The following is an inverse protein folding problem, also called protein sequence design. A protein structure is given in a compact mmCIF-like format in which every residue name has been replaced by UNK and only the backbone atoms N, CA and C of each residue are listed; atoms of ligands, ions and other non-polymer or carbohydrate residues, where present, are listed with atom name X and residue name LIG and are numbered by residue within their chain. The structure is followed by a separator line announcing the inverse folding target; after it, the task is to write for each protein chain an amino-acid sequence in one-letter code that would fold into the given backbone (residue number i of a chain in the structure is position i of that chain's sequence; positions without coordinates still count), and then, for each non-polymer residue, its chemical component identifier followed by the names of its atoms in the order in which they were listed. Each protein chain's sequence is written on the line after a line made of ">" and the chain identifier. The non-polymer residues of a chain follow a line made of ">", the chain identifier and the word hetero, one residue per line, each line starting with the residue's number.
data_IF_036653793652
#
_entry.id   IF_036653793652
#
_cell.length_a   1.000
_cell.length_b   1.000
_cell.length_c   1.000
_cell.angle_alpha   90.00
_cell.angle_beta   90.00
_cell.angle_gamma   90.00
#
_symmetry.space_group_name_H-M   'P 1'
#
loop_
_entity.id
_entity.type
_entity.pdbx_description
1 polymer ?
#
# COMPACT_ATOMS: atom_id res chain seq x y z
N UNK A 1 -12.24 -3.69 -9.19
CA UNK A 1 -11.52 -4.35 -8.08
C UNK A 1 -10.55 -3.39 -7.24
N UNK A 2 -11.19 -2.35 -6.31
CA UNK A 2 -10.39 -0.95 -5.97
C UNK A 2 -9.25 -1.79 -4.92
N UNK A 3 -7.64 -1.55 -5.02
CA UNK A 3 -6.80 -1.87 -4.01
C UNK A 3 -6.50 -0.61 -3.23
N UNK A 4 -6.26 -0.59 -2.26
CA UNK A 4 -5.35 0.21 -1.33
C UNK A 4 -3.95 -0.34 -1.09
N UNK A 5 -2.66 0.58 -1.87
CA UNK A 5 -1.60 0.25 -1.66
C UNK A 5 -0.62 1.23 -0.24
N UNK A 6 -0.23 0.46 -0.01
CA UNK A 6 0.59 1.28 1.48
C UNK A 6 2.23 1.18 1.65
N UNK A 7 2.53 2.20 1.77
CA UNK A 7 3.97 2.38 1.87
C UNK A 7 4.24 2.88 3.52
N UNK A 8 4.17 1.79 4.34
CA UNK A 8 4.67 1.83 6.18
C UNK A 8 5.81 2.86 6.71
N UNK A 9 5.64 4.02 7.01
CA UNK A 9 6.62 4.61 7.71
C UNK A 9 6.76 6.35 8.56
N UNK A 10 7.52 6.41 8.61
CA UNK A 10 7.16 8.05 9.14
C UNK A 10 6.69 8.89 8.12
N UNK A 11 6.92 8.39 6.96
CA UNK A 11 5.79 9.11 6.03
C UNK A 11 5.63 7.99 5.24
N UNK A 12 3.90 7.62 5.96
CA UNK A 12 3.50 7.02 5.12
C UNK A 12 2.85 7.30 3.58
N UNK A 13 3.43 6.22 2.58
CA UNK A 13 2.29 6.46 1.51
C UNK A 13 1.32 5.52 1.17
N UNK A 14 0.40 6.17 0.26
CA UNK A 14 -1.05 5.61 0.51
C UNK A 14 -1.33 5.82 -0.79
N UNK A 15 -2.01 4.57 -2.07
CA UNK A 15 -2.09 4.77 -3.18
C UNK A 15 -3.75 4.13 -3.49
N UNK A 16 -4.69 4.20 -4.02
CA UNK A 16 -5.76 3.85 -4.26
C UNK A 16 -5.70 3.95 -6.21
N UNK A 17 -5.81 2.10 -6.39
CA UNK A 17 -6.16 2.16 -8.04
C UNK A 17 -7.24 1.08 -8.14
N UNK A 18 -7.81 1.61 -8.87
CA UNK A 18 -8.96 0.48 -9.55
C UNK A 18 -8.81 -0.42 -11.01
N UNK A 19 -8.59 -1.69 -10.48
CA UNK A 19 -8.03 -2.55 -11.44
C UNK A 19 -9.18 -3.21 -11.92
N UNK A 20 -9.96 -4.01 -12.84
CA UNK A 20 -10.27 -5.17 -13.39
C UNK A 20 -10.26 -6.13 -11.98
N UNK A 21 -11.52 -7.25 -12.17
CA UNK A 21 -11.41 -8.01 -11.02
C UNK A 21 -10.46 -8.98 -12.01
N UNK A 22 -10.18 -9.70 -13.19
CA UNK A 22 -9.71 -10.76 -13.89
C UNK A 22 -8.26 -10.09 -14.04
N UNK A 23 -7.73 -9.24 -12.92
CA UNK A 23 -6.45 -8.82 -13.23
C UNK A 23 -4.99 -9.48 -13.43
N UNK A 24 -5.78 -11.07 -13.21
CA UNK A 24 -4.61 -11.86 -13.59
C UNK A 24 -3.71 -11.92 -14.96
N UNK A 25 -4.92 -11.17 -15.69
CA UNK A 25 -4.31 -11.14 -17.32
C UNK A 25 -4.28 -9.95 -17.76
N UNK A 26 -3.83 -8.92 -17.06
CA UNK A 26 -3.97 -7.70 -17.19
C UNK A 26 -3.26 -7.10 -16.51
N UNK A 27 -2.49 -6.34 -17.88
CA UNK A 27 -1.09 -5.31 -17.13
C UNK A 27 -1.77 -3.72 -16.44
N UNK A 28 -2.06 -3.31 -15.86
CA UNK A 28 -2.99 -2.00 -15.00
C UNK A 28 -2.11 -1.09 -16.08
N UNK A 29 -2.91 0.14 -16.26
CA UNK A 29 -2.84 1.05 -16.82
C UNK A 29 -2.79 2.47 -16.09
N UNK A 30 -2.32 3.41 -16.31
CA UNK A 30 -2.83 4.57 -15.29
C UNK A 30 -3.89 4.90 -15.94
N UNK A 31 -4.35 4.95 -17.12
CA UNK A 31 -6.17 5.27 -17.23
C UNK A 31 -7.28 4.75 -16.24
N UNK A 32 -7.02 3.57 -15.50
CA UNK A 32 -7.29 3.87 -14.01
C UNK A 32 -7.79 4.45 -13.35
N UNK A 33 -8.75 4.42 -12.29
CA UNK A 33 -8.77 5.57 -11.02
C UNK A 33 -7.86 5.49 -10.42
N UNK A 34 -6.80 6.27 -9.88
CA UNK A 34 -5.93 7.05 -8.96
C UNK A 34 -5.62 7.62 -8.17
N UNK A 35 -6.12 7.67 -7.06
CA UNK A 35 -5.81 8.73 -6.25
C UNK A 35 -4.33 8.33 -5.33
N UNK A 36 -3.48 9.15 -4.85
CA UNK A 36 -2.67 8.83 -4.30
C UNK A 36 -2.34 10.20 -3.01
N UNK A 37 -1.74 9.65 -2.05
CA UNK A 37 -1.24 10.70 -1.10
C UNK A 37 -0.10 10.39 -0.61
N UNK A 38 0.33 11.11 0.64
CA UNK A 38 1.44 10.40 1.81
C UNK A 38 0.95 11.55 2.98
N UNK A 39 1.17 10.79 3.82
CA UNK A 39 0.87 11.14 5.06
C UNK A 39 1.99 11.05 6.32
N UNK A 40 2.23 12.66 6.40
CA UNK A 40 3.59 12.66 7.67
C UNK A 40 2.63 11.58 9.15
N UNK A 41 3.27 10.47 9.48
CA UNK A 41 3.53 10.21 10.73
C UNK A 41 2.57 10.96 11.77
N UNK A 42 1.96 11.33 12.32
CA UNK A 42 1.67 11.40 13.72
C UNK A 42 1.15 10.70 14.58
N UNK A 43 1.08 10.66 16.14
CA UNK A 43 1.20 9.88 17.36
C UNK A 43 0.46 10.68 18.06
N UNK A 44 -0.89 10.32 18.10
CA UNK A 44 -1.51 10.80 19.22
C UNK A 44 -2.67 10.51 19.83
N UNK A 45 -4.01 11.10 20.07
CA UNK A 45 -5.49 10.69 19.74
C UNK A 45 -6.01 11.99 19.12
N UNK A 46 -7.16 11.22 18.40
CA UNK A 46 -8.35 12.04 17.98
C UNK A 46 -7.91 11.95 16.29
N UNK A 47 -8.30 12.75 14.77
CA UNK A 47 -8.60 13.07 13.84
C UNK A 47 -7.20 12.94 13.18
N UNK A 48 -6.23 13.90 13.67
CA UNK A 48 -5.15 14.05 13.06
C UNK A 48 -4.27 13.29 13.07
N UNK A 49 -4.21 12.36 14.11
CA UNK A 49 -3.50 10.88 14.14
C UNK A 49 -3.25 9.91 13.03
N UNK A 50 -2.29 9.54 12.42
CA UNK A 50 -2.24 8.45 11.31
C UNK A 50 -3.45 7.49 11.15
N UNK A 51 -3.46 6.69 12.53
CA UNK A 51 -4.69 5.34 12.93
C UNK A 51 -6.04 5.89 12.34
N UNK A 52 -6.42 7.38 12.36
CA UNK A 52 -7.51 8.13 11.85
C UNK A 52 -7.88 8.48 10.88
N UNK A 53 -6.40 8.70 10.02
CA UNK A 53 -6.70 9.06 9.10
C UNK A 53 -6.58 8.27 8.00
N UNK A 54 -6.04 6.48 8.69
CA UNK A 54 -6.20 5.41 7.33
C UNK A 54 -7.49 5.04 7.80
N UNK A 55 -8.15 5.17 9.08
CA UNK A 55 -9.61 4.25 9.39
C UNK A 55 -10.91 5.10 8.47
N UNK A 56 -10.72 6.45 7.99
CA UNK A 56 -11.36 7.38 7.54
C UNK A 56 -11.42 7.06 5.96
N UNK A 57 -10.01 6.74 5.39
CA UNK A 57 -9.75 6.87 3.88
C UNK A 57 -10.53 5.10 3.54
N UNK A 58 -10.30 4.41 4.83
CA UNK A 58 -10.75 2.52 4.24
C UNK A 58 -12.41 2.92 4.48
N UNK A 59 -12.86 4.03 5.47
CA UNK A 59 -14.26 4.01 5.35
C UNK A 59 -14.76 4.55 4.01
N UNK A 60 -14.69 6.15 3.00
CA UNK A 60 -14.60 6.79 2.39
C UNK A 60 -14.55 5.79 1.50
N UNK A 61 -13.34 4.88 0.89
CA UNK A 61 -12.53 4.10 -0.72
C UNK A 61 -13.63 2.78 -0.20
N UNK A 62 -13.48 2.55 0.51
CA UNK A 62 -14.07 1.26 0.75
C UNK A 62 -13.01 -0.03 0.28
N UNK A 63 -12.10 -0.13 -0.25
CA UNK A 63 -11.11 -1.24 -0.52
C UNK A 63 -11.32 -2.33 -0.50
N UNK A 64 -11.53 -3.75 -1.83
CA UNK A 64 -11.69 -4.52 -1.77
C UNK A 64 -10.00 -5.14 -1.01
N UNK A 65 -9.03 -4.83 -1.00
CA UNK A 65 -8.06 -5.39 -0.98
C UNK A 65 -6.64 -4.21 -0.10
N UNK A 66 -6.67 -4.96 0.84
CA UNK A 66 -5.13 -3.75 1.21
C UNK A 66 -4.00 -4.44 0.87
N UNK A 67 -3.33 -3.94 -0.20
CA UNK A 67 -1.59 -4.80 -0.04
C UNK A 67 -0.78 -3.57 0.20
N UNK A 68 0.14 -4.29 1.14
CA UNK A 68 1.29 -3.60 2.37
C UNK A 68 2.38 -4.03 2.51
N UNK A 69 3.62 -3.19 2.83
CA UNK A 69 4.74 -3.96 2.67
C UNK A 69 4.80 -4.75 4.17
N UNK A 70 5.44 -5.91 4.31
CA UNK A 70 5.78 -6.78 5.47
C UNK A 70 6.97 -6.28 5.61
N UNK A 71 7.48 -5.83 6.83
CA UNK A 71 8.68 -5.18 7.34
C UNK A 71 8.82 -6.14 8.12
N UNK A 72 10.20 -7.15 7.83
CA UNK A 72 11.05 -7.79 8.12
C UNK A 72 12.18 -7.26 9.23
N UNK A 73 11.88 -7.65 10.13
CA UNK A 73 13.01 -7.12 11.59
C UNK A 73 14.96 -8.17 10.79
N UNK A 74 15.35 -7.57 10.83
CA UNK A 74 16.51 -8.12 10.67
C UNK A 74 17.86 -7.84 11.82
N UNK A 75 18.87 -8.15 12.14
CA UNK A 75 19.60 -7.93 12.59
C UNK A 75 20.39 -6.28 12.27
N UNK A 76 20.90 -6.12 10.73
CA UNK A 76 20.50 -4.67 10.25
C UNK A 76 19.62 -3.63 10.46
N UNK A 77 18.27 -4.33 10.42
CA UNK A 77 17.05 -3.37 10.20
C UNK A 77 16.53 -2.65 12.09
N UNK A 78 17.27 -3.79 13.11
CA UNK A 78 17.18 -3.33 14.47
C UNK A 78 18.31 -2.03 14.32
N UNK A 79 19.96 -2.02 13.95
CA UNK A 79 20.56 -0.95 14.14
C UNK A 79 20.66 -0.08 13.65
N UNK A 80 19.32 0.68 12.36
CA UNK A 80 19.00 1.54 11.18
C UNK A 80 17.92 2.28 12.15
N UNK A 81 17.02 1.14 12.66
CA UNK A 81 15.49 1.52 12.80
C UNK A 81 15.28 1.97 14.02
N UNK A 82 15.84 3.13 14.49
CA UNK A 82 15.60 4.09 15.45
C UNK A 82 13.52 4.35 15.79
N UNK A 83 12.98 4.13 15.09
CA UNK A 83 11.49 4.64 15.08
C UNK A 83 10.45 3.28 14.41
N UNK A 84 9.80 2.77 15.52
CA UNK A 84 9.00 1.45 15.30
C UNK A 84 7.86 1.92 14.26
N UNK A 85 7.72 3.09 13.46
CA UNK A 85 6.75 3.91 12.71
C UNK A 85 6.00 2.92 11.95
N UNK A 86 6.80 2.00 11.49
CA UNK A 86 6.17 1.03 10.37
C UNK A 86 5.52 -0.25 10.69
N UNK A 87 5.97 -0.56 11.93
CA UNK A 87 5.45 -2.08 13.02
C UNK A 87 3.70 -1.41 13.50
N UNK A 88 3.89 -0.11 14.31
CA UNK A 88 3.32 0.21 14.30
C UNK A 88 1.90 0.86 13.40
N UNK A 89 2.26 1.10 12.58
CA UNK A 89 1.30 1.33 11.24
C UNK A 89 0.52 -0.01 10.66
N UNK A 90 1.69 -0.83 10.29
CA UNK A 90 1.12 -1.94 9.92
C UNK A 90 0.26 -2.61 11.01
N UNK A 91 0.44 -3.00 11.99
CA UNK A 91 -0.32 -2.86 13.59
C UNK A 91 -1.86 -2.63 12.77
N UNK A 92 -1.83 -1.47 13.03
CA UNK A 92 -2.97 -0.67 13.23
C UNK A 92 -3.81 -0.57 11.90
N UNK A 93 -3.28 -0.71 10.59
CA UNK A 93 -3.96 -1.04 9.18
C UNK A 93 -4.60 -1.98 9.58
N UNK A 94 -3.60 -3.53 10.26
CA UNK A 94 -4.23 -4.61 9.84
C UNK A 94 -5.30 -4.87 10.77
N UNK A 95 -5.19 -4.47 12.17
CA UNK A 95 -6.62 -4.17 13.37
C UNK A 95 -7.68 -3.41 12.68
N UNK A 96 -7.76 -2.29 11.99
CA UNK A 96 -8.62 -1.30 11.22
C UNK A 96 -9.43 -2.41 9.86
N UNK A 97 -8.44 -2.81 9.55
CA UNK A 97 -8.97 -3.51 7.73
C UNK A 97 -9.67 -5.14 8.61
N UNK A 98 -9.31 -5.58 9.62
CA UNK A 98 -10.00 -6.70 10.16
C UNK A 98 -11.75 -6.13 10.50
N UNK A 99 -11.15 -4.77 11.07
CA UNK A 99 -13.01 -4.19 11.50
C UNK A 99 -13.86 -4.24 10.20
N UNK A 100 -13.34 -3.94 9.26
CA UNK A 100 -14.05 -3.83 8.31
C UNK A 100 -14.03 -4.84 7.14
N UNK A 101 -13.92 -6.08 7.71
CA UNK A 101 -13.60 -7.40 6.86
C UNK A 101 -12.53 -7.58 5.40
N UNK A 102 -11.88 -6.34 6.00
CA UNK A 102 -10.76 -6.29 4.29
C UNK A 102 -9.61 -6.95 4.42
N UNK A 103 -9.06 -8.11 3.49
CA UNK A 103 -8.31 -8.95 3.37
C UNK A 103 -6.91 -7.95 2.97
N UNK A 104 -6.12 -8.28 3.84
CA UNK A 104 -4.41 -8.00 3.59
C UNK A 104 -3.71 -8.51 3.23
N UNK A 105 -2.82 -8.19 1.98
CA UNK A 105 -1.94 -9.10 1.34
C UNK A 105 -0.26 -8.46 1.86
N UNK A 106 0.50 -8.91 2.50
CA UNK A 106 1.75 -8.71 3.06
C UNK A 106 2.79 -8.85 1.61
N UNK A 107 3.22 -7.99 1.33
CA UNK A 107 4.62 -8.24 0.60
C UNK A 107 5.98 -7.77 1.15
N UNK A 108 6.79 -8.66 0.65
CA UNK A 108 8.44 -8.27 0.82
C UNK A 108 8.70 -6.75 0.13
N UNK A 109 9.18 -5.80 0.98
CA UNK A 109 9.25 -4.76 -0.49
C UNK A 109 10.74 -5.01 -1.40
N UNK A 110 11.43 -6.42 -1.62
CA UNK A 110 12.49 -6.35 -2.45
C UNK A 110 11.11 -7.04 -3.30
N UNK A 111 10.33 -7.51 -3.12
CA UNK A 111 9.32 -8.23 -4.14
C UNK A 111 8.74 -6.96 -4.92
N UNK A 112 7.97 -6.14 -4.84
CA UNK A 112 7.59 -5.10 -4.99
C UNK A 112 8.18 -4.34 -6.19
N UNK A 113 9.70 -4.48 -5.22
CA UNK A 113 10.28 -3.64 -6.26
C UNK A 113 11.26 -3.72 -7.11
N UNK A 114 10.80 -5.38 -7.33
CA UNK A 114 11.51 -6.34 -8.79
C UNK A 114 10.14 -6.92 -9.44
N UNK A 115 9.45 -6.65 -8.67
CA UNK A 115 8.27 -6.61 -10.17
C UNK A 115 7.73 -5.57 -10.79
N UNK A 116 7.84 -4.37 -10.21
CA UNK A 116 7.57 -3.11 -10.15
C UNK A 116 8.47 -2.03 -10.54
N UNK A 117 9.71 -2.52 -10.90
CA UNK A 117 11.06 -1.60 -10.61
C UNK A 117 10.83 0.04 -11.08
N UNK A 118 11.78 0.82 -11.27
CA UNK A 118 11.35 2.26 -11.67
C UNK A 118 11.40 2.66 -13.62
N UNK A 119 12.09 1.20 -14.17
CA UNK A 119 11.99 1.27 -15.67
C UNK A 119 10.57 1.12 -16.22
N UNK A 120 10.05 -0.26 -15.75
CA UNK A 120 8.66 -0.90 -16.13
C UNK A 120 7.89 0.10 -15.25
N UNK A 121 7.74 1.19 -14.64
CA UNK A 121 6.82 2.11 -13.85
C UNK A 121 7.06 3.16 -14.84
N UNK A 122 8.37 3.59 -15.18
CA UNK A 122 8.25 4.68 -16.14
C UNK A 122 7.86 3.87 -17.68
N UNK A 123 8.08 2.95 -18.26
CA UNK A 123 7.33 2.60 -19.56
C UNK A 123 5.99 2.53 -19.40
N UNK A 124 5.19 2.16 -18.35
CA UNK A 124 4.14 2.02 -18.14
C UNK A 124 3.14 3.32 -17.94
N UNK A 125 3.76 4.31 -17.87
CA UNK A 125 2.89 5.69 -17.46
C UNK A 125 3.16 6.13 -16.21
N UNK A 126 2.63 5.06 -15.58
CA UNK A 126 2.72 5.05 -13.80
C UNK A 126 3.98 6.24 -13.13
N UNK A 127 5.20 6.28 -13.78
CA UNK A 127 6.25 7.17 -12.86
C UNK A 127 5.27 8.88 -13.15
N UNK A 128 4.56 9.07 -14.27
CA UNK A 128 3.84 10.78 -14.27
C UNK A 128 2.66 10.80 -13.37
N UNK A 129 2.03 9.98 -12.68
CA UNK A 129 0.59 9.85 -12.55
C UNK A 129 1.10 10.02 -11.00
N UNK A 130 1.86 8.97 -10.89
CA UNK A 130 2.09 8.58 -8.74
C UNK A 130 3.68 9.29 -8.72
N UNK A 131 3.72 10.54 -8.64
CA UNK A 131 5.17 11.03 -8.31
C UNK A 131 5.64 11.28 -6.70
N UNK A 132 4.79 11.35 -6.23
CA UNK A 132 5.78 11.48 -4.69
C UNK A 132 6.22 9.58 -4.58
N UNK A 133 7.36 10.16 -3.60
CA UNK A 133 8.32 8.92 -3.55
C UNK A 133 7.03 7.54 -2.74
N UNK A 134 6.77 7.87 -1.55
CA UNK A 134 5.76 6.70 -0.77
C UNK A 134 4.95 6.58 -1.18
N UNK A 135 4.24 7.64 -1.76
CA UNK A 135 2.94 6.71 -2.94
C UNK A 135 3.53 6.09 -3.64
N UNK A 136 5.00 6.02 -4.50
CA UNK A 136 5.02 5.16 -5.32
C UNK A 136 5.02 3.61 -5.00
N UNK A 137 6.40 3.77 -3.77
CA UNK A 137 6.19 2.73 -3.17
C UNK A 137 5.07 1.70 -2.89
N UNK A 138 4.04 2.42 -2.14
CA UNK A 138 2.67 2.10 -2.19
C UNK A 138 2.23 1.45 -3.35
N UNK A 139 2.19 2.26 -3.89
CA UNK A 139 1.83 1.96 -5.61
C UNK A 139 1.83 0.55 -6.15
N UNK A 140 4.02 0.21 -6.07
CA UNK A 140 4.52 -1.10 -6.32
C UNK A 140 3.47 -2.13 -5.64
N UNK A 141 3.48 -2.02 -4.23
CA UNK A 141 2.35 -3.00 -3.18
C UNK A 141 1.26 -3.11 -4.15
N UNK A 142 0.71 -2.30 -4.47
CA UNK A 142 -0.91 -2.31 -4.99
C UNK A 142 -0.67 -3.12 -6.28
N UNK A 143 0.62 -2.85 -7.43
CA UNK A 143 0.27 -2.93 -8.79
C UNK A 143 0.90 -4.34 -8.48
N UNK A 144 1.46 -4.85 -7.67
CA UNK A 144 2.20 -6.20 -7.22
C UNK A 144 1.24 -7.36 -6.72
N UNK A 145 0.05 -6.55 -5.87
CA UNK A 145 -1.03 -7.62 -5.42
C UNK A 145 -1.82 -7.74 -6.49
N UNK A 146 -2.36 -7.05 -7.68
CA UNK A 146 -2.19 -7.72 -8.99
C UNK A 146 -2.03 -8.59 -9.83
N UNK A 147 -0.61 -9.24 -9.52
CA UNK A 147 -0.51 -10.25 -10.54
C UNK A 147 0.06 -11.45 -9.37
N UNK A 148 -0.42 -11.12 -7.75
CA UNK A 148 0.35 -11.67 -7.03
C UNK A 148 -0.88 -12.68 -6.20
N UNK A 149 -1.92 -11.80 -5.64
CA UNK A 149 -3.14 -12.06 -4.90
C UNK A 149 -3.98 -12.67 -5.81
N UNK A 150 -3.83 -14.00 -5.81
CA UNK A 150 -5.21 -14.84 -6.00
C UNK A 150 -6.42 -15.17 -5.15
N UNK A 151 -7.46 -14.46 -5.52
CA UNK A 151 -8.68 -14.43 -5.22
C UNK A 151 -8.92 -16.11 -4.57
N UNK A 152 -8.93 -16.93 -3.48
CA UNK A 152 -9.19 -17.90 -3.44
C UNK A 152 -11.01 -17.95 -3.83
N UNK A 153 -11.20 -18.24 -4.99
CA UNK A 153 -12.91 -18.24 -4.95
C UNK A 153 -13.36 -19.40 -4.84
N UNK A 154 -13.37 -20.00 -3.23
CA UNK A 154 -14.24 -21.02 -3.01
C UNK A 154 -16.15 -20.81 -2.91
#
# INVERSE_FOLDING_TARGET
>A
MLIMGVDPGGTTGIVFIDVPWDASRYEPSPSTHVDNMQIQTSWGTGPDSIGWKIRDLIEIYNPNLIAMEKFIITQQTVRFTRQPDALWIIGGVRFIADTFMIPVHMQPASLAKTTWDSTRLKNSGWAEVVKKKHARDALRHALTACVTYKTSIQ
#
